data_IF_788769831784
#
_entry.id   IF_788769831784
#
_cell.length_a   1.000
_cell.length_b   1.000
_cell.length_c   1.000
_cell.angle_alpha   90.00
_cell.angle_beta   90.00
_cell.angle_gamma   90.00
#
_symmetry.space_group_name_H-M   'P 1'
#
loop_
_entity.id
_entity.type
_entity.pdbx_description
1 polymer ?
#
# COMPACT_ATOMS: atom_id res chain seq x y z
N UNK A 1 8.51 68.49 -71.18
CA UNK A 1 8.71 67.40 -70.71
C UNK A 1 9.32 66.87 -70.48
N UNK A 2 9.03 66.34 -68.70
CA UNK A 2 8.90 65.12 -67.90
C UNK A 2 10.17 64.23 -67.99
N UNK A 3 10.94 63.72 -67.36
CA UNK A 3 10.34 63.58 -65.88
C UNK A 3 12.12 62.59 -65.24
N UNK A 4 12.77 62.74 -64.13
CA UNK A 4 12.17 63.22 -63.06
C UNK A 4 13.63 62.56 -61.91
N UNK A 5 14.14 63.69 -61.73
CA UNK A 5 14.34 63.89 -60.10
C UNK A 5 15.49 62.21 -59.55
N UNK A 6 16.49 62.70 -59.03
CA UNK A 6 17.36 62.24 -58.10
C UNK A 6 16.89 62.85 -56.91
N UNK A 7 17.13 61.36 -55.59
CA UNK A 7 16.55 62.05 -54.37
C UNK A 7 18.20 61.15 -53.94
N UNK A 8 19.43 61.78 -53.38
CA UNK A 8 20.12 61.41 -52.49
C UNK A 8 19.47 61.81 -50.83
N UNK A 9 19.73 60.78 -50.67
CA UNK A 9 19.43 61.09 -48.77
C UNK A 9 20.10 60.54 -47.89
N UNK A 10 21.24 60.71 -47.38
CA UNK A 10 21.34 61.87 -46.46
C UNK A 10 21.35 61.14 -44.81
N UNK A 11 22.31 60.61 -44.62
CA UNK A 11 21.89 60.44 -42.82
C UNK A 11 21.93 61.63 -42.04
N UNK A 12 21.26 61.50 -41.47
CA UNK A 12 21.18 62.49 -40.03
C UNK A 12 21.06 61.34 -38.95
N UNK A 13 22.11 61.63 -37.99
CA UNK A 13 22.01 60.94 -36.33
C UNK A 13 21.14 61.28 -35.78
N UNK A 14 19.78 60.86 -35.47
CA UNK A 14 18.97 61.64 -34.37
C UNK A 14 19.39 60.31 -32.48
N UNK A 15 20.44 60.96 -31.62
CA UNK A 15 20.57 60.02 -30.50
C UNK A 15 18.98 60.76 -29.43
N UNK A 16 18.30 59.41 -29.58
CA UNK A 16 17.24 59.31 -28.41
C UNK A 16 17.38 58.20 -27.88
N UNK A 17 18.10 59.03 -26.06
CA UNK A 17 18.04 58.38 -25.20
C UNK A 17 16.63 57.95 -24.81
N UNK A 18 16.12 56.59 -24.48
CA UNK A 18 14.99 56.29 -23.68
C UNK A 18 15.22 54.82 -22.92
N UNK A 19 15.29 55.03 -21.61
CA UNK A 19 15.51 54.54 -20.69
C UNK A 19 14.48 53.44 -20.67
N UNK A 20 14.83 52.11 -20.82
CA UNK A 20 14.10 50.95 -20.93
C UNK A 20 13.56 50.75 -19.95
N UNK A 21 12.31 51.00 -19.65
CA UNK A 21 11.38 50.79 -18.17
C UNK A 21 11.49 49.63 -18.13
N UNK A 22 12.34 48.88 -17.47
CA UNK A 22 11.66 47.60 -16.79
C UNK A 22 10.05 47.38 -16.71
N UNK A 23 9.59 46.75 -17.29
CA UNK A 23 8.19 46.61 -17.32
C UNK A 23 7.71 45.55 -16.61
N UNK A 24 7.64 46.27 -14.93
CA UNK A 24 7.48 45.52 -14.10
C UNK A 24 6.23 44.17 -14.77
N UNK A 25 6.69 43.01 -14.62
CA UNK A 25 5.76 42.05 -14.58
C UNK A 25 4.99 42.01 -13.43
N UNK A 26 3.57 42.57 -13.82
CA UNK A 26 2.52 42.77 -12.24
C UNK A 26 2.17 40.58 -12.29
N UNK A 27 2.82 40.06 -11.12
CA UNK A 27 2.01 39.06 -11.20
C UNK A 27 0.89 39.25 -10.42
N UNK A 28 -0.32 38.94 -11.53
CA UNK A 28 -1.57 38.62 -11.15
C UNK A 28 -1.43 36.99 -9.90
N UNK A 29 -2.47 37.72 -9.02
CA UNK A 29 -2.74 37.05 -7.77
C UNK A 29 -3.77 35.95 -8.40
N UNK A 30 -3.61 34.76 -8.12
CA UNK A 30 -4.90 33.81 -7.67
C UNK A 30 -5.22 33.27 -9.32
N UNK A 31 -4.56 31.98 -9.55
CA UNK A 31 -4.81 30.33 -10.01
C UNK A 31 -4.47 30.21 -8.72
N UNK A 32 -5.50 30.15 -7.65
CA UNK A 32 -5.15 29.83 -6.37
C UNK A 32 -4.71 27.71 -6.72
N UNK A 33 -3.67 27.48 -6.64
CA UNK A 33 -3.16 25.98 -6.87
C UNK A 33 -3.52 25.35 -5.39
N UNK A 34 -4.71 24.88 -5.20
CA UNK A 34 -5.57 24.12 -3.92
C UNK A 34 -4.24 23.39 -3.30
N UNK A 35 -3.86 24.06 -1.85
CA UNK A 35 -3.02 23.55 -1.02
C UNK A 35 -3.31 22.60 -0.74
N UNK A 36 -2.49 21.15 -0.33
CA UNK A 36 -2.85 20.38 0.51
C UNK A 36 -3.03 20.49 1.81
N UNK A 37 -3.93 20.41 2.57
CA UNK A 37 -4.54 20.80 3.99
C UNK A 37 -4.24 19.64 4.52
N UNK A 38 -2.95 19.57 5.76
CA UNK A 38 -2.63 18.63 6.32
C UNK A 38 -3.06 18.44 7.81
N UNK A 39 -4.15 18.07 8.76
CA UNK A 39 -4.26 18.26 9.94
C UNK A 39 -4.04 17.06 10.63
N UNK A 40 -2.78 17.20 11.29
CA UNK A 40 -2.27 16.31 12.37
C UNK A 40 -2.88 16.35 13.64
N UNK A 41 -4.03 16.54 14.12
CA UNK A 41 -4.98 16.47 14.81
C UNK A 41 -6.13 15.54 14.88
N UNK A 42 -6.38 15.75 13.44
CA UNK A 42 -7.82 14.39 12.83
C UNK A 42 -6.76 13.36 12.71
N UNK A 43 -6.69 12.44 13.57
CA UNK A 43 -6.42 10.83 13.90
C UNK A 43 -7.58 10.45 13.02
N UNK A 44 -7.23 9.18 12.28
CA UNK A 44 -7.46 8.21 11.32
C UNK A 44 -7.52 6.87 11.97
N UNK A 45 -7.31 5.77 11.19
CA UNK A 45 -7.07 4.29 11.46
C UNK A 45 -5.11 4.29 11.88
N UNK A 46 -5.13 3.65 12.55
CA UNK A 46 -3.95 3.05 12.68
C UNK A 46 -3.18 1.90 11.90
N UNK A 47 -1.96 2.31 10.57
CA UNK A 47 -1.49 1.99 10.29
C UNK A 47 -0.81 0.31 10.56
N UNK A 48 -0.93 -0.64 9.83
CA UNK A 48 -1.12 -2.03 10.53
C UNK A 48 0.58 -2.69 10.08
N UNK A 49 0.56 -2.27 8.73
CA UNK A 49 1.84 -2.17 7.60
C UNK A 49 1.89 -2.56 6.04
N UNK A 50 2.60 -2.89 5.28
CA UNK A 50 2.31 -2.94 3.73
C UNK A 50 3.62 -4.48 3.47
N UNK A 51 3.07 -5.43 2.97
CA UNK A 51 3.47 -6.99 2.95
C UNK A 51 3.27 -6.98 1.51
N UNK A 52 3.80 -8.42 1.44
CA UNK A 52 3.38 -9.62 0.55
C UNK A 52 3.48 -11.08 0.90
N UNK A 53 2.84 -11.87 0.25
CA UNK A 53 3.09 -13.19 0.53
C UNK A 53 3.99 -14.37 -0.14
N UNK A 54 4.39 -14.96 0.72
CA UNK A 54 5.36 -15.99 0.09
C UNK A 54 4.63 -17.25 0.54
N UNK A 55 4.46 -17.95 -0.51
CA UNK A 55 3.44 -19.42 -0.87
C UNK A 55 4.22 -20.46 -1.36
N UNK A 56 5.06 -20.80 -0.21
CA UNK A 56 5.80 -22.12 -0.40
C UNK A 56 5.63 -23.24 -1.13
N UNK A 57 4.17 -23.73 -1.06
CA UNK A 57 3.59 -24.69 -1.76
C UNK A 57 3.62 -24.74 -3.24
N UNK A 58 3.95 -23.31 -3.48
CA UNK A 58 3.44 -23.04 -5.49
C UNK A 58 4.91 -22.69 -5.68
N UNK A 59 5.64 -21.85 -4.92
CA UNK A 59 6.95 -21.33 -5.43
C UNK A 59 8.13 -21.72 -4.79
N UNK A 60 9.31 -21.64 -5.14
CA UNK A 60 10.66 -21.75 -4.40
C UNK A 60 10.38 -21.03 -3.21
N UNK A 61 11.37 -20.78 -1.57
CA UNK A 61 11.32 -20.20 -0.89
C UNK A 61 12.08 -19.01 -1.09
N UNK A 62 11.99 -18.28 -0.08
CA UNK A 62 12.52 -16.98 -0.60
C UNK A 62 14.44 -17.20 -0.01
N UNK A 63 15.26 -16.91 -0.45
CA UNK A 63 15.98 -16.81 -0.49
C UNK A 63 16.83 -15.95 0.80
N UNK A 64 18.07 -15.58 1.32
CA UNK A 64 18.33 -14.64 2.67
C UNK A 64 18.54 -13.71 1.80
N UNK A 65 18.46 -14.02 0.28
CA UNK A 65 18.89 -11.73 0.17
C UNK A 65 17.78 -11.14 -0.39
N UNK A 66 17.19 -12.40 -0.81
CA UNK A 66 15.37 -11.90 -0.86
C UNK A 66 14.67 -11.53 0.45
N UNK A 67 14.66 -12.33 1.41
CA UNK A 67 14.41 -11.91 2.84
C UNK A 67 14.64 -10.74 3.16
N UNK A 68 15.98 -10.39 3.14
CA UNK A 68 16.91 -8.96 3.32
C UNK A 68 16.06 -7.50 2.29
N UNK A 69 16.34 -8.52 1.29
CA UNK A 69 15.47 -7.04 -0.29
C UNK A 69 14.26 -6.52 0.60
N UNK A 70 13.43 -7.94 0.92
CA UNK A 70 12.02 -7.48 0.91
C UNK A 70 11.97 -6.89 2.61
N UNK A 71 12.19 -7.57 3.63
CA UNK A 71 12.03 -6.49 5.02
C UNK A 71 13.03 -5.95 6.07
N UNK A 72 14.16 -5.72 5.42
CA UNK A 72 14.89 -4.71 5.58
C UNK A 72 14.35 -3.43 5.23
N UNK A 73 14.10 -2.26 6.26
CA UNK A 73 13.96 -1.02 6.07
C UNK A 73 15.27 0.13 5.55
N UNK A 74 16.67 -0.22 5.88
CA UNK A 74 17.56 0.48 5.53
C UNK A 74 18.39 0.26 4.28
N UNK A 75 18.17 -1.23 3.45
CA UNK A 75 18.83 -1.53 2.65
C UNK A 75 17.75 -2.59 1.55
N UNK A 76 16.02 -3.25 1.97
CA UNK A 76 15.35 -3.29 1.76
C UNK A 76 13.81 -2.36 1.20
N UNK A 77 13.15 -3.43 0.69
CA UNK A 77 11.46 -2.74 0.61
C UNK A 77 11.27 -2.08 2.25
N UNK A 78 11.51 -2.82 2.96
CA UNK A 78 10.91 -2.71 4.05
C UNK A 78 9.41 -3.20 4.91
N UNK A 79 8.89 -4.34 3.91
CA UNK A 79 7.81 -4.82 3.94
C UNK A 79 7.68 -5.01 5.91
N UNK A 80 6.55 -5.07 6.40
CA UNK A 80 6.12 -5.29 7.74
C UNK A 80 5.02 -6.01 8.16
N UNK A 81 4.69 -6.75 7.01
CA UNK A 81 3.77 -7.75 7.14
C UNK A 81 4.01 -8.81 5.96
N UNK A 82 4.29 -10.21 6.39
CA UNK A 82 4.39 -11.29 5.55
C UNK A 82 3.34 -12.28 5.78
N UNK A 83 2.44 -12.60 4.02
CA UNK A 83 1.29 -13.87 4.32
C UNK A 83 1.79 -14.70 3.82
N UNK A 84 1.09 -16.04 4.57
CA UNK A 84 1.89 -17.17 4.14
C UNK A 84 0.76 -18.17 3.99
N UNK A 85 0.84 -19.52 3.71
CA UNK A 85 0.14 -20.53 3.50
C UNK A 85 -0.15 -21.17 5.00
N UNK A 86 -1.06 -21.79 5.20
CA UNK A 86 -1.34 -22.98 6.24
C UNK A 86 -1.23 -24.00 5.51
N UNK A 87 -0.24 -25.09 5.35
CA UNK A 87 -0.32 -26.31 4.10
C UNK A 87 -1.49 -27.07 4.92
N UNK A 88 -2.07 -27.77 3.54
CA UNK A 88 -2.87 -29.27 4.47
C UNK A 88 -2.11 -30.15 4.71
N UNK A 89 -1.15 -30.07 4.68
CA UNK A 89 -0.14 -31.50 5.25
C UNK A 89 0.50 -31.03 6.50
N UNK A 90 0.90 -31.52 7.74
CA UNK A 90 1.52 -31.00 8.74
C UNK A 90 3.08 -31.32 8.34
N UNK A 91 3.56 -32.41 7.72
CA UNK A 91 4.64 -32.67 7.38
C UNK A 91 5.40 -31.26 6.54
N UNK A 92 4.83 -30.22 6.32
CA UNK A 92 4.82 -29.29 5.46
C UNK A 92 5.25 -28.26 6.50
N UNK A 93 4.83 -28.15 7.45
CA UNK A 93 4.78 -27.43 8.16
C UNK A 93 6.40 -26.97 8.68
N UNK A 94 6.75 -27.23 9.14
CA UNK A 94 8.52 -27.06 9.13
C UNK A 94 9.19 -26.25 8.63
N UNK A 95 9.25 -26.26 6.79
CA UNK A 95 9.31 -25.69 5.72
C UNK A 95 8.97 -24.48 5.62
N UNK A 96 8.16 -23.88 6.08
CA UNK A 96 7.29 -22.37 6.38
C UNK A 96 8.44 -21.52 7.11
N UNK A 97 9.03 -22.16 8.14
CA UNK A 97 9.86 -21.18 9.03
C UNK A 97 10.70 -20.45 8.56
N UNK A 98 11.65 -20.92 7.93
CA UNK A 98 12.71 -20.06 7.79
C UNK A 98 12.92 -18.45 7.26
N UNK A 99 11.66 -18.40 6.03
CA UNK A 99 10.95 -17.21 5.75
C UNK A 99 10.38 -16.23 6.94
N UNK A 100 9.63 -17.06 8.16
CA UNK A 100 8.57 -16.32 8.74
C UNK A 100 9.56 -15.88 9.84
N UNK A 101 10.88 -16.93 10.36
CA UNK A 101 11.90 -16.57 11.45
C UNK A 101 12.40 -15.03 10.66
N UNK A 102 12.95 -15.42 9.67
CA UNK A 102 13.74 -13.77 9.11
C UNK A 102 12.67 -13.07 9.03
N UNK A 103 11.08 -13.07 8.46
CA UNK A 103 10.20 -11.52 8.60
C UNK A 103 10.17 -11.28 9.95
N UNK A 104 10.10 -12.28 10.86
CA UNK A 104 10.16 -11.69 12.58
C UNK A 104 11.48 -11.16 12.85
N UNK A 105 12.48 -11.19 12.24
CA UNK A 105 13.43 -10.71 12.72
C UNK A 105 14.08 -9.73 12.02
N UNK A 106 12.99 -8.92 10.99
CA UNK A 106 12.74 -8.09 10.51
C UNK A 106 11.62 -7.16 11.50
N UNK A 107 11.41 -7.63 12.15
CA UNK A 107 10.06 -7.09 12.83
C UNK A 107 8.59 -7.22 12.34
N UNK A 108 8.49 -8.05 11.18
CA UNK A 108 7.15 -7.66 10.36
C UNK A 108 5.99 -8.74 11.07
N UNK A 109 5.40 -8.36 10.98
CA UNK A 109 3.70 -9.54 11.47
C UNK A 109 4.00 -10.41 10.37
N UNK A 110 3.29 -11.65 10.48
CA UNK A 110 2.86 -13.06 10.14
C UNK A 110 1.38 -13.20 10.04
N UNK A 111 0.98 -13.21 8.87
CA UNK A 111 -0.36 -13.46 8.92
C UNK A 111 -0.69 -14.57 8.29
N UNK A 112 -1.02 -15.83 8.52
CA UNK A 112 -1.09 -17.15 7.95
C UNK A 112 -2.68 -17.42 7.20
N UNK A 113 -3.30 -17.98 6.34
CA UNK A 113 -4.41 -18.18 5.82
C UNK A 113 -4.15 -19.77 4.66
N UNK A 114 -5.43 -20.34 5.03
CA UNK A 114 -5.60 -21.46 4.61
C UNK A 114 -6.37 -21.69 3.68
N UNK A 115 -5.67 -22.29 2.43
CA UNK A 115 -6.65 -22.00 0.92
C UNK A 115 -8.06 -23.47 1.00
N UNK A 116 -7.19 -24.55 1.55
CA UNK A 116 -7.89 -25.60 2.10
C UNK A 116 -7.44 -26.41 3.62
N UNK A 117 -8.96 -27.16 4.16
CA UNK A 117 -8.30 -27.97 5.00
C UNK A 117 -7.16 -29.55 4.39
N UNK A 118 -7.11 -29.98 5.48
CA UNK A 118 -6.94 -31.45 5.04
C UNK A 118 -7.73 -31.98 4.01
N UNK A 119 -7.41 -33.00 3.24
CA UNK A 119 -8.47 -33.59 2.14
C UNK A 119 -9.98 -34.24 3.06
N UNK A 120 -9.35 -35.37 4.03
CA UNK A 120 -9.94 -35.71 4.81
C UNK A 120 -11.40 -35.18 5.72
N UNK A 121 -11.15 -33.85 5.98
CA UNK A 121 -11.81 -32.71 6.40
C UNK A 121 -12.82 -32.24 5.45
N UNK A 122 -12.94 -32.17 4.33
CA UNK A 122 -14.09 -31.70 3.14
C UNK A 122 -14.89 -32.99 2.65
N UNK A 123 -15.35 -32.21 1.91
CA UNK A 123 -16.60 -33.19 0.87
C UNK A 123 -16.51 -31.97 -0.51
N UNK A 124 -15.97 -32.29 -1.35
CA UNK A 124 -15.48 -31.68 -2.38
C UNK A 124 -14.44 -30.59 -2.15
N UNK A 125 -14.92 -29.19 -2.14
CA UNK A 125 -14.77 -27.76 -2.26
C UNK A 125 -14.79 -27.50 -0.81
N UNK A 126 -15.88 -27.91 -0.02
CA UNK A 126 -16.50 -27.20 1.74
C UNK A 126 -15.66 -28.29 2.56
N UNK A 127 -16.20 -27.58 3.64
CA UNK A 127 -15.57 -28.21 4.65
C UNK A 127 -16.58 -28.57 5.91
N UNK A 128 -16.33 -30.37 6.24
CA UNK A 128 -17.12 -31.03 6.74
C UNK A 128 -17.54 -30.11 8.15
N UNK A 129 -19.03 -30.19 8.40
CA UNK A 129 -19.01 -29.24 9.76
C UNK A 129 -18.81 -29.98 10.98
N UNK A 130 -18.52 -31.28 11.10
CA UNK A 130 -18.40 -32.38 11.79
C UNK A 130 -16.74 -32.61 12.05
N UNK A 131 -15.87 -31.70 11.10
CA UNK A 131 -14.53 -31.49 10.99
C UNK A 131 -14.14 -29.75 11.45
N UNK A 132 -15.21 -29.46 11.69
CA UNK A 132 -14.75 -28.19 12.54
C UNK A 132 -13.69 -27.97 13.16
N UNK A 133 -13.44 -28.61 14.55
CA UNK A 133 -12.61 -29.24 15.70
C UNK A 133 -10.99 -28.89 15.20
N UNK A 134 -11.39 -30.20 14.33
CA UNK A 134 -10.15 -30.88 13.79
C UNK A 134 -9.45 -29.79 12.50
N UNK A 135 -10.23 -29.18 12.14
CA UNK A 135 -9.33 -27.98 11.22
C UNK A 135 -8.88 -27.02 12.23
N UNK A 136 -9.22 -26.44 13.13
CA UNK A 136 -8.85 -25.50 14.04
C UNK A 136 -7.64 -25.88 14.84
N UNK A 137 -7.92 -27.16 15.07
CA UNK A 137 -6.56 -27.90 15.67
C UNK A 137 -5.20 -28.22 14.66
N UNK A 138 -5.70 -28.54 13.01
CA UNK A 138 -4.38 -28.43 12.57
C UNK A 138 -4.66 -27.16 11.93
N UNK A 139 -4.78 -25.99 11.92
CA UNK A 139 -4.23 -24.57 12.01
C UNK A 139 -3.71 -24.01 13.60
N UNK A 140 -4.09 -24.26 14.69
CA UNK A 140 -3.57 -24.46 15.68
C UNK A 140 -1.95 -24.87 15.73
N UNK A 141 -1.72 -26.28 15.05
CA UNK A 141 -0.67 -27.34 14.71
C UNK A 141 0.56 -26.25 14.21
N UNK A 142 -0.33 -26.11 12.84
CA UNK A 142 0.56 -24.98 12.39
C UNK A 142 1.43 -23.61 12.93
N UNK A 143 0.52 -23.01 13.65
CA UNK A 143 0.77 -22.07 14.52
C UNK A 143 1.87 -22.06 15.41
N UNK A 144 1.68 -23.36 16.24
CA UNK A 144 2.51 -24.09 17.21
C UNK A 144 3.98 -24.30 16.25
N UNK A 145 4.21 -25.17 15.19
CA UNK A 145 5.03 -25.37 14.71
C UNK A 145 5.85 -24.49 14.18
N UNK A 146 4.96 -23.40 13.46
CA UNK A 146 5.89 -21.90 12.85
C UNK A 146 6.34 -20.72 13.79
N UNK A 147 6.39 -21.31 15.68
CA UNK A 147 6.93 -20.59 15.91
C UNK A 147 5.94 -19.24 16.55
N UNK A 148 4.27 -19.52 16.88
CA UNK A 148 3.24 -17.96 16.57
C UNK A 148 3.45 -17.29 15.04
N UNK A 149 1.87 -16.88 14.76
CA UNK A 149 2.23 -16.05 13.77
C UNK A 149 0.65 -14.99 14.61
N UNK A 150 0.74 -14.06 14.06
CA UNK A 150 0.61 -12.77 14.41
C UNK A 150 -0.99 -13.07 14.24
N UNK A 151 -1.79 -13.32 13.06
CA UNK A 151 -3.05 -14.00 12.83
C UNK A 151 -3.42 -15.05 11.36
N UNK A 152 -4.51 -15.82 12.30
CA UNK A 152 -4.85 -16.99 10.83
C UNK A 152 -6.32 -16.57 10.73
N UNK A 153 -6.11 -16.53 9.18
CA UNK A 153 -7.66 -17.01 8.41
C UNK A 153 -7.94 -18.75 7.99
N UNK A 154 -9.08 -18.67 8.94
CA UNK A 154 -9.45 -20.31 8.26
C UNK A 154 -10.04 -20.53 6.68
N UNK A 155 -9.99 -19.67 5.85
CA UNK A 155 -10.46 -19.16 4.48
C UNK A 155 -9.55 -18.19 3.89
N UNK A 156 -9.05 -18.48 2.67
CA UNK A 156 -8.91 -17.15 1.52
C UNK A 156 -9.76 -17.84 0.53
N UNK A 157 -10.03 -16.61 0.19
CA UNK A 157 -11.63 -16.14 -0.63
C UNK A 157 -12.79 -16.94 -0.94
N UNK A 158 -13.27 -17.21 0.28
CA UNK A 158 -14.68 -18.24 0.27
C UNK A 158 -15.35 -17.80 -0.94
N UNK A 159 -15.73 -17.03 -1.24
CA UNK A 159 -16.81 -16.41 -2.33
C UNK A 159 -15.94 -16.39 -3.89
N UNK A 160 -14.98 -17.05 -4.21
CA UNK A 160 -14.47 -16.91 -5.26
C UNK A 160 -14.86 -18.75 -6.07
N UNK A 161 -16.15 -18.49 -6.07
CA UNK A 161 -16.92 -20.25 -6.65
C UNK A 161 -15.65 -20.58 -7.92
N UNK A 162 -15.69 -21.51 -7.94
CA UNK A 162 -15.18 -22.67 -9.43
C UNK A 162 -13.54 -22.02 -9.05
N UNK A 163 -12.98 -21.93 -8.15
CA UNK A 163 -11.18 -21.76 -8.01
C UNK A 163 -10.55 -23.16 -7.59
N UNK A 164 -11.66 -23.88 -6.85
CA UNK A 164 -10.89 -25.17 -6.83
C UNK A 164 -10.02 -25.14 -5.37
N UNK A 165 -10.13 -24.01 -4.55
CA UNK A 165 -10.11 -24.06 -3.30
C UNK A 165 -11.30 -24.01 -2.48
N UNK A 166 -11.03 -23.86 -0.81
CA UNK A 166 -12.36 -24.32 -0.20
C UNK A 166 -13.23 -23.23 -0.22
N UNK A 167 -14.21 -23.16 -0.40
CA UNK A 167 -15.39 -22.55 -0.85
C UNK A 167 -16.54 -22.30 0.26
N UNK A 168 -17.44 -21.36 0.63
CA UNK A 168 -17.91 -21.14 1.96
C UNK A 168 -18.87 -19.57 1.53
N UNK A 169 -20.04 -20.07 1.79
CA UNK A 169 -20.90 -18.98 2.28
C UNK A 169 -20.15 -17.77 3.43
N UNK A 170 -20.52 -16.67 3.36
CA UNK A 170 -20.61 -15.93 4.97
C UNK A 170 -20.74 -16.00 5.75
N UNK A 171 -21.80 -17.05 6.00
CA UNK A 171 -22.48 -18.02 7.38
C UNK A 171 -21.90 -19.04 7.36
N UNK A 172 -21.46 -19.64 6.82
CA UNK A 172 -20.15 -20.85 7.40
C UNK A 172 -19.20 -20.46 7.46
N UNK A 173 -18.27 -19.75 6.99
CA UNK A 173 -17.45 -18.94 7.69
C UNK A 173 -17.30 -18.12 9.13
N UNK A 174 -18.63 -17.52 9.16
CA UNK A 174 -19.05 -17.01 10.48
C UNK A 174 -19.27 -17.84 11.58
N UNK A 175 -20.02 -19.35 11.00
CA UNK A 175 -20.06 -20.59 12.12
C UNK A 175 -18.89 -21.44 12.44
N UNK A 176 -17.82 -21.63 11.48
CA UNK A 176 -17.08 -21.85 11.91
C UNK A 176 -15.85 -20.88 13.09
N UNK A 177 -15.63 -19.50 12.51
CA UNK A 177 -15.03 -18.67 13.76
C UNK A 177 -16.12 -18.36 14.88
N UNK A 178 -17.17 -18.65 15.01
CA UNK A 178 -18.17 -18.63 16.25
C UNK A 178 -17.76 -19.83 16.60
N UNK A 179 -17.52 -21.08 16.56
CA UNK A 179 -17.38 -22.49 16.99
C UNK A 179 -15.84 -22.51 17.82
N UNK A 180 -14.80 -22.12 16.54
CA UNK A 180 -13.60 -22.73 17.14
C UNK A 180 -13.20 -21.47 16.32
N UNK A 181 -13.03 -20.20 16.59
CA UNK A 181 -12.22 -18.83 16.08
C UNK A 181 -11.35 -19.16 17.87
N UNK A 182 -11.64 -19.65 18.89
CA UNK A 182 -10.44 -19.08 19.89
C UNK A 182 -9.62 -20.54 19.83
N UNK A 183 -9.92 -21.50 19.26
CA UNK A 183 -9.19 -22.98 19.00
C UNK A 183 -7.99 -23.19 17.95
N UNK A 184 -7.92 -21.88 17.04
CA UNK A 184 -6.98 -21.68 16.05
C UNK A 184 -5.36 -21.43 16.39
N UNK A 185 -4.72 -21.29 17.83
CA UNK A 185 -3.81 -21.21 18.41
C UNK A 185 -3.42 -19.61 18.23
N UNK A 186 -3.86 -18.57 17.03
CA UNK A 186 -3.80 -17.56 16.91
C UNK A 186 -5.25 -16.52 17.24
N UNK A 187 -4.45 -15.16 16.83
CA UNK A 187 -5.63 -14.46 16.72
C UNK A 187 -6.56 -14.33 15.41
N UNK A 188 -7.61 -14.69 15.35
CA UNK A 188 -8.20 -14.42 13.98
C UNK A 188 -8.79 -13.36 13.37
N UNK A 189 -7.97 -13.47 11.68
CA UNK A 189 -8.52 -12.55 10.51
C UNK A 189 -9.42 -13.43 9.53
N UNK A 190 -10.62 -12.32 9.43
CA UNK A 190 -11.69 -13.05 8.26
C UNK A 190 -12.42 -12.11 7.97
N UNK A 191 -12.86 -12.09 7.08
CA UNK A 191 -13.11 -13.69 6.22
C UNK A 191 -12.65 -13.55 4.79
N UNK A 192 -12.07 -12.67 4.30
CA UNK A 192 -10.97 -12.68 3.33
C UNK A 192 -11.93 -13.27 1.85
N UNK A 193 -12.96 -12.30 1.75
CA UNK A 193 -13.17 -12.55 0.29
C UNK A 193 -12.31 -12.04 -0.61
N UNK A 194 -12.88 -12.38 -2.02
CA UNK A 194 -11.85 -12.13 -2.99
C UNK A 194 -11.81 -10.69 -3.45
N UNK A 195 -13.10 -9.80 -3.08
CA UNK A 195 -13.63 -8.80 -3.72
C UNK A 195 -13.63 -7.81 -2.92
N UNK A 196 -13.75 -7.93 -1.56
CA UNK A 196 -13.39 -7.42 -0.37
C UNK A 196 -15.40 -6.75 -0.42
N UNK A 197 -15.95 -7.48 -0.75
CA UNK A 197 -17.61 -7.61 -0.94
C UNK A 197 -18.14 -7.04 0.44
N UNK A 198 -18.80 -5.62 0.34
CA UNK A 198 -19.50 -5.30 1.84
C UNK A 198 -20.74 -6.46 2.01
N UNK A 199 -21.19 -6.48 1.37
CA UNK A 199 -22.79 -8.11 1.81
C UNK A 199 -21.95 -9.01 2.72
N UNK A 200 -20.78 -9.56 2.06
CA UNK A 200 -20.22 -10.58 2.92
C UNK A 200 -19.61 -10.29 4.07
N UNK A 201 -18.94 -9.67 3.96
CA UNK A 201 -18.36 -9.00 4.98
C UNK A 201 -19.48 -8.38 5.99
N UNK A 202 -20.76 -7.80 5.75
CA UNK A 202 -22.20 -7.88 6.92
C UNK A 202 -22.20 -8.85 7.27
N UNK A 203 -22.72 -9.90 6.55
CA UNK A 203 -23.45 -11.14 6.31
C UNK A 203 -22.79 -11.46 7.83
N UNK A 204 -20.99 -11.72 7.35
CA UNK A 204 -20.78 -12.57 8.61
C UNK A 204 -20.15 -11.80 9.53
N UNK A 205 -20.31 -10.37 9.98
CA UNK A 205 -20.18 -9.79 10.89
C UNK A 205 -21.83 -9.86 11.63
N UNK A 206 -22.85 -9.81 11.05
CA UNK A 206 -24.03 -10.62 11.44
C UNK A 206 -23.89 -11.53 12.83
N UNK A 207 -23.03 -12.33 12.88
CA UNK A 207 -23.06 -13.42 13.85
C UNK A 207 -22.00 -12.95 14.95
N UNK A 208 -22.88 -12.39 16.00
CA UNK A 208 -22.07 -11.71 17.07
C UNK A 208 -21.10 -12.74 17.96
N UNK A 209 -21.15 -13.77 18.03
CA UNK A 209 -19.66 -14.67 18.73
C UNK A 209 -18.86 -14.50 17.87
N UNK A 210 -19.06 -14.47 16.13
CA UNK A 210 -18.03 -14.63 15.22
C UNK A 210 -17.55 -12.94 15.14
N UNK A 211 -18.30 -12.36 14.99
CA UNK A 211 -17.15 -11.16 15.44
C UNK A 211 -16.77 -10.70 16.58
N UNK A 212 -16.98 -10.67 17.69
CA UNK A 212 -16.46 -11.00 19.10
C UNK A 212 -14.95 -11.84 19.13
N UNK A 213 -15.19 -12.81 18.10
CA UNK A 213 -13.83 -13.83 18.06
C UNK A 213 -13.21 -13.08 17.14
N UNK A 214 -13.60 -12.18 15.87
CA UNK A 214 -12.26 -11.85 15.13
C UNK A 214 -11.75 -10.69 15.40
N UNK A 215 -10.53 -10.53 15.28
CA UNK A 215 -9.58 -9.51 15.40
C UNK A 215 -9.42 -8.28 14.57
N UNK A 216 -9.67 -8.44 13.56
CA UNK A 216 -10.10 -7.70 12.43
C UNK A 216 -10.32 -8.38 11.51
N UNK A 217 -11.27 -7.61 10.20
CA UNK A 217 -11.41 -7.84 8.97
C UNK A 217 -10.31 -7.91 7.52
N UNK A 218 -10.51 -8.34 7.18
CA UNK A 218 -9.82 -8.46 5.80
C UNK A 218 -10.60 -9.17 4.50
N UNK A 219 -9.97 -8.71 3.41
CA UNK A 219 -10.15 -9.09 2.30
C UNK A 219 -9.55 -8.65 0.84
N UNK A 220 -9.64 -8.65 -0.31
CA UNK A 220 -8.82 -8.91 -1.64
C UNK A 220 -9.26 -7.78 -2.14
N UNK A 221 -9.02 -7.39 -3.28
CA UNK A 221 -9.59 -6.39 -3.88
C UNK A 221 -9.92 -6.38 -5.59
N UNK A 222 -9.61 -7.83 -6.10
CA UNK A 222 -9.72 -8.35 -7.59
C UNK A 222 -10.83 -7.75 -7.99
N UNK A 223 -11.41 -7.45 -9.13
CA UNK A 223 -12.14 -6.60 -9.56
C UNK A 223 -13.17 -5.29 -8.90
N UNK A 224 -12.35 -4.98 -7.94
CA UNK A 224 -12.88 -3.78 -7.22
C UNK A 224 -12.12 -3.16 -5.97
N UNK A 225 -12.39 -1.72 -6.70
CA UNK A 225 -11.83 -0.28 -6.23
C UNK A 225 -12.29 -0.50 -4.42
N UNK A 226 -10.96 0.05 -4.21
CA UNK A 226 -11.11 0.02 -2.84
C UNK A 226 -11.86 1.60 -1.75
N UNK A 227 -12.95 1.40 -1.15
CA UNK A 227 -13.86 2.08 -0.76
C UNK A 227 -14.06 1.65 1.14
N UNK A 228 -14.39 2.83 1.33
CA UNK A 228 -14.67 2.18 3.21
C UNK A 228 -16.05 1.58 3.37
N UNK A 229 -15.55 1.03 3.86
CA UNK A 229 -16.73 0.14 4.52
C UNK A 229 -17.83 0.60 5.64
N UNK A 230 -17.16 1.58 6.14
CA UNK A 230 -18.03 2.32 7.17
C UNK A 230 -17.60 1.54 8.24
N UNK A 231 -18.37 1.75 9.42
CA UNK A 231 -18.07 1.99 10.73
C UNK A 231 -18.59 0.35 11.03
N UNK A 232 -17.96 -0.61 10.88
CA UNK A 232 -17.87 -2.06 11.37
C UNK A 232 -17.39 -2.30 12.54
N UNK A 233 -16.84 -1.61 13.58
CA UNK A 233 -15.86 -1.82 14.57
C UNK A 233 -14.86 -2.59 14.82
N UNK A 234 -14.28 -2.56 13.50
CA UNK A 234 -12.80 -3.28 13.29
C UNK A 234 -11.99 -2.89 12.54
N UNK A 235 -10.48 -2.89 12.40
CA UNK A 235 -10.14 -2.49 11.68
C UNK A 235 -9.94 -3.26 10.24
N UNK A 236 -9.85 -2.54 9.09
CA UNK A 236 -9.94 -3.23 7.78
C UNK A 236 -8.44 -3.91 7.14
N UNK A 237 -8.04 -4.87 6.70
CA UNK A 237 -6.83 -5.29 6.19
C UNK A 237 -7.06 -5.72 4.90
N UNK A 238 -6.30 -5.29 3.89
CA UNK A 238 -6.03 -5.35 2.53
C UNK A 238 -5.04 -6.77 2.35
N UNK A 239 -5.61 -7.88 2.61
CA UNK A 239 -4.70 -9.12 2.38
C UNK A 239 -4.01 -9.80 1.21
N UNK A 240 -4.37 -9.44 0.12
CA UNK A 240 -3.81 -9.99 -1.48
C UNK A 240 -4.37 -9.12 -2.50
N UNK A 241 -3.59 -8.75 -3.50
CA UNK A 241 -3.65 -8.36 -4.48
C UNK A 241 -2.30 -8.40 -5.84
N UNK A 242 -2.70 -8.04 -6.82
CA UNK A 242 -2.00 -7.49 -8.02
C UNK A 242 -2.45 -6.99 -9.01
N UNK A 243 -1.80 -5.33 -9.27
CA UNK A 243 -2.41 -4.81 -10.34
C UNK A 243 -2.40 -5.38 -12.19
N UNK A 244 -1.45 -6.12 -12.50
CA UNK A 244 -1.33 -6.76 -13.25
C UNK A 244 -0.47 -7.99 -13.08
N UNK A 245 -0.65 -9.38 -13.57
CA UNK A 245 0.13 -10.55 -13.20
C UNK A 245 0.67 -11.01 -14.68
N UNK A 246 0.57 -10.38 -15.74
CA UNK A 246 1.11 -10.29 -17.29
C UNK A 246 2.04 -9.58 -17.46
N UNK A 247 2.45 -8.56 -16.63
CA UNK A 247 3.25 -7.56 -17.46
C UNK A 247 4.59 -7.29 -15.78
N UNK A 248 5.49 -6.89 -16.52
CA UNK A 248 6.66 -6.56 -15.67
C UNK A 248 6.43 -5.90 -14.31
N UNK A 249 7.33 -5.93 -12.70
CA UNK A 249 6.98 -5.16 -11.89
C UNK A 249 8.03 -4.29 -12.14
N UNK A 250 8.96 -3.85 -13.46
CA UNK A 250 9.52 -3.02 -13.74
C UNK A 250 9.10 -2.01 -14.48
N UNK A 251 8.07 -2.37 -15.16
CA UNK A 251 6.84 -1.91 -16.00
C UNK A 251 6.47 -0.47 -15.44
N UNK A 252 6.86 0.54 -15.69
CA UNK A 252 7.19 1.97 -14.95
C UNK A 252 5.05 1.81 -14.66
N UNK A 253 4.59 1.82 -15.93
CA UNK A 253 2.62 2.43 -15.84
C UNK A 253 2.11 1.32 -14.53
N UNK A 254 2.47 -0.06 -14.71
CA UNK A 254 2.38 -0.76 -13.62
C UNK A 254 2.26 -0.34 -12.17
N UNK A 255 4.00 -0.02 -11.79
CA UNK A 255 4.59 0.57 -10.38
C UNK A 255 3.02 1.61 -10.55
N UNK A 256 2.73 2.35 -11.36
CA UNK A 256 2.37 3.67 -11.30
C UNK A 256 0.97 3.27 -10.94
N UNK A 257 0.05 2.33 -11.48
CA UNK A 257 -0.75 1.81 -11.06
C UNK A 257 -0.79 1.22 -9.80
N UNK A 258 -0.01 0.81 -9.08
CA UNK A 258 0.04 0.46 -7.81
C UNK A 258 0.34 1.26 -6.91
N UNK A 259 1.11 2.62 -7.18
CA UNK A 259 1.22 3.11 -6.61
C UNK A 259 -0.34 3.92 -6.11
N UNK A 260 -1.16 4.07 -6.90
CA UNK A 260 -2.22 4.54 -6.66
C UNK A 260 -3.25 4.07 -6.08
N UNK A 261 -3.37 2.24 -6.54
CA UNK A 261 -4.19 1.51 -5.13
C UNK A 261 -3.72 1.61 -3.79
N UNK A 262 -2.34 1.83 -3.86
CA UNK A 262 -2.01 1.75 -2.37
C UNK A 262 -2.85 2.90 -1.54
N UNK A 263 -2.18 4.37 -2.06
CA UNK A 263 -3.12 5.25 -1.97
C UNK A 263 -4.66 5.00 -1.52
N UNK A 264 -5.36 4.61 -2.74
CA UNK A 264 -6.78 4.34 -2.51
C UNK A 264 -7.18 3.68 -0.96
N UNK A 265 -6.37 2.28 -0.97
CA UNK A 265 -6.26 1.51 0.04
C UNK A 265 -6.06 2.37 1.44
N UNK A 266 -5.31 3.22 1.69
CA UNK A 266 -5.23 4.30 2.63
C UNK A 266 -6.33 5.10 2.91
N UNK A 267 -6.51 5.62 1.79
CA UNK A 267 -7.82 6.85 1.91
C UNK A 267 -9.20 6.26 1.76
N UNK A 268 -8.93 4.90 1.62
CA UNK A 268 -10.14 4.37 2.70
C UNK A 268 -10.65 3.94 3.44
N UNK A 269 -9.97 3.83 4.28
CA UNK A 269 -9.65 3.48 6.14
C UNK A 269 -8.91 2.44 6.06
N UNK A 270 -8.40 1.67 4.92
CA UNK A 270 -7.74 0.36 5.63
C UNK A 270 -6.23 0.48 5.97
N UNK A 271 -6.46 -0.44 6.91
CA UNK A 271 -4.58 -0.38 7.85
C UNK A 271 -3.70 -1.11 7.38
N UNK A 272 -3.76 -2.25 6.01
CA UNK A 272 -2.79 -2.61 5.39
C UNK A 272 -3.15 -2.86 4.52
N UNK A 273 -1.96 -3.07 3.40
CA UNK A 273 -2.02 -3.76 2.21
C UNK A 273 -0.69 -4.84 2.13
N UNK A 274 -1.42 -5.52 1.94
CA UNK A 274 -0.10 -6.98 0.95
C UNK A 274 -0.19 -7.00 -0.55
N UNK A 275 0.37 -7.38 -1.18
CA UNK A 275 0.92 -7.45 -2.36
C UNK A 275 0.74 -9.19 -2.27
N UNK A 276 0.28 -9.74 -3.79
CA UNK A 276 0.53 -11.05 -3.86
C UNK A 276 1.82 -11.89 -3.73
N UNK A 277 2.31 -12.15 -4.52
CA UNK A 277 3.91 -12.95 -4.45
C UNK A 277 4.85 -11.66 -4.21
N UNK A 278 5.80 -11.42 -2.95
CA UNK A 278 7.01 -10.76 -2.88
C UNK A 278 7.35 -11.20 -4.25
N UNK A 279 8.26 -12.17 -4.59
CA UNK A 279 8.99 -12.68 -5.57
C UNK A 279 8.19 -13.64 -6.78
N UNK A 280 8.26 -12.20 -7.78
CA UNK A 280 7.58 -12.86 -9.33
C UNK A 280 8.14 -11.94 -9.93
N UNK A 281 8.17 -12.37 -11.18
CA UNK A 281 8.37 -11.19 -12.24
C UNK A 281 7.56 -10.03 -12.45
N UNK A 282 6.23 -10.03 -11.96
CA UNK A 282 5.19 -8.64 -11.70
C UNK A 282 4.81 -8.36 -10.38
N UNK A 283 6.05 -9.00 -9.57
CA UNK A 283 6.15 -8.69 -8.16
C UNK A 283 7.14 -7.38 -8.38
N UNK A 284 7.06 -7.37 -6.37
CA UNK A 284 8.10 -6.51 -5.73
C UNK A 284 9.65 -6.54 -6.13
N UNK A 285 9.84 -8.01 -5.96
CA UNK A 285 11.15 -8.61 -5.89
C UNK A 285 11.13 -9.58 -7.37
N UNK A 286 11.98 -9.44 -8.18
CA UNK A 286 11.88 -10.35 -9.39
C UNK A 286 12.55 -11.64 -9.26
N UNK A 287 12.75 -12.62 -10.29
CA UNK A 287 13.30 -13.98 -9.91
C UNK A 287 14.80 -13.68 -9.92
N UNK A 288 15.76 -12.66 -10.38
CA UNK A 288 16.92 -12.63 -9.99
C UNK A 288 17.37 -12.07 -8.80
N UNK A 289 16.15 -11.76 -8.32
CA UNK A 289 16.48 -11.03 -6.83
C UNK A 289 16.60 -9.45 -7.09
N UNK A 290 16.90 -8.90 -7.95
CA UNK A 290 16.19 -7.51 -7.96
C UNK A 290 14.94 -6.31 -7.43
N UNK A 291 15.04 -5.40 -6.93
CA UNK A 291 14.22 -4.99 -6.24
C UNK A 291 13.43 -4.43 -7.55
N UNK A 292 12.37 -4.66 -8.37
CA UNK A 292 11.69 -3.67 -9.40
C UNK A 292 11.47 -2.78 -9.01
N UNK A 293 10.83 -1.62 -9.81
CA UNK A 293 9.98 -0.17 -9.69
C UNK A 293 8.93 -0.53 -9.11
N UNK A 294 7.79 -1.54 -9.13
CA UNK A 294 6.86 -2.09 -7.98
C UNK A 294 6.99 -2.09 -6.37
N UNK A 295 8.40 -2.48 -6.48
CA UNK A 295 9.15 -2.83 -5.04
C UNK A 295 9.69 -1.31 -4.13
N UNK A 296 9.96 -0.43 -5.44
CA UNK A 296 10.50 0.53 -4.57
C UNK A 296 9.25 1.82 -4.72
N UNK A 297 8.38 1.50 -5.37
CA UNK A 297 6.56 1.88 -5.24
C UNK A 297 6.79 1.58 -4.13
N UNK A 298 6.58 0.46 -3.55
CA UNK A 298 5.71 0.04 -2.14
C UNK A 298 6.74 0.46 -1.29
N UNK A 299 8.09 0.51 -1.41
CA UNK A 299 9.44 1.17 -0.27
C UNK A 299 8.47 2.76 -0.38
N UNK A 300 8.15 3.44 -0.98
CA UNK A 300 7.57 4.67 -0.48
C UNK A 300 6.90 4.55 0.64
N UNK A 301 5.79 3.77 0.89
CA UNK A 301 5.13 3.52 2.09
C UNK A 301 5.87 2.96 2.86
N UNK A 302 6.34 1.67 2.70
CA UNK A 302 6.46 0.97 3.65
C UNK A 302 7.83 1.27 4.18
N UNK A 303 9.09 1.61 3.61
CA UNK A 303 10.23 2.18 4.20
C UNK A 303 9.44 3.32 5.84
N UNK A 304 8.72 3.97 5.76
CA UNK A 304 8.49 5.50 6.33
C UNK A 304 7.50 5.51 7.13
N UNK A 305 6.45 4.51 7.06
CA UNK A 305 4.78 4.56 7.49
C UNK A 305 4.72 3.12 8.42
N UNK A 306 5.57 3.45 9.09
CA UNK A 306 5.91 2.06 9.67
C UNK A 306 5.02 1.46 10.91
N UNK A 307 4.59 0.19 11.24
CA UNK A 307 3.09 -0.49 12.10
C UNK A 307 3.17 1.11 13.82
N UNK A 308 1.93 1.33 13.59
CA UNK A 308 1.89 1.92 14.72
C UNK A 308 1.68 3.41 14.33
N UNK A 309 2.11 3.70 12.75
CA UNK A 309 1.90 5.18 12.64
C UNK A 309 0.03 5.70 12.43
N UNK A 310 -0.05 6.41 12.90
CA UNK A 310 -1.52 7.13 12.22
C UNK A 310 -2.04 7.37 11.27
N UNK A 311 -2.53 7.11 10.25
CA UNK A 311 -3.29 8.04 9.28
C UNK A 311 -3.94 9.06 9.91
N UNK A 312 -3.16 10.42 9.03
CA UNK A 312 -4.27 11.24 9.56
C UNK A 312 -4.84 12.20 8.47
N UNK A 313 -5.96 13.20 8.69
CA UNK A 313 -6.81 13.88 7.69
C UNK A 313 -6.16 14.79 6.91
N UNK A 314 -5.68 14.88 5.26
CA UNK A 314 -5.61 15.19 4.45
C UNK A 314 -6.43 15.79 3.04
N UNK A 315 -5.97 16.65 2.44
CA UNK A 315 -6.85 16.93 1.38
C UNK A 315 -5.88 15.68 -0.22
N UNK A 316 -6.97 15.02 -0.18
CA UNK A 316 -6.38 13.78 -0.85
C UNK A 316 -6.21 13.56 -2.01
N UNK A 317 -6.70 14.50 -2.92
CA UNK A 317 -6.58 14.51 -4.26
C UNK A 317 -6.03 16.23 -4.68
N UNK A 318 -5.76 17.18 -4.24
CA UNK A 318 -5.54 18.36 -4.24
C UNK A 318 -5.59 19.06 -5.61
N UNK A 319 -5.12 18.04 -6.67
CA UNK A 319 -4.88 18.39 -8.13
C UNK A 319 -5.64 17.42 -8.74
N UNK A 320 -6.21 17.36 -9.81
CA UNK A 320 -6.27 16.53 -10.75
C UNK A 320 -4.85 15.82 -10.74
N UNK A 321 -5.12 14.14 -10.81
CA UNK A 321 -3.69 13.52 -10.97
C UNK A 321 -2.64 13.77 -9.95
N UNK A 322 -3.02 14.31 -8.80
CA UNK A 322 -2.03 14.50 -7.53
C UNK A 322 -2.63 14.06 -6.54
N UNK A 323 -1.67 12.57 -5.85
CA UNK A 323 -2.94 12.10 -4.73
C UNK A 323 -2.15 12.32 -3.61
N UNK A 324 -2.38 12.46 -2.64
CA UNK A 324 -1.57 12.57 -1.06
C UNK A 324 -1.71 12.07 -0.04
N UNK A 325 -1.41 10.68 1.02
CA UNK A 325 -2.00 10.42 2.11
C UNK A 325 -0.77 11.00 3.17
N UNK A 326 -0.83 11.41 4.41
CA UNK A 326 -0.19 11.72 5.38
C UNK A 326 -0.41 10.92 6.47
N UNK A 327 0.76 10.72 7.60
CA UNK A 327 0.54 9.64 8.65
C UNK A 327 1.69 10.60 9.52
N UNK A 328 1.16 10.66 10.39
CA UNK A 328 1.93 10.70 12.00
C UNK A 328 2.14 9.49 13.02
N UNK A 329 3.81 9.92 13.80
CA UNK A 329 4.06 9.04 15.11
C UNK A 329 4.63 10.20 15.93
N UNK A 330 3.43 10.21 16.98
CA UNK A 330 4.19 11.45 18.08
C UNK A 330 4.26 12.72 17.22
N UNK A 331 5.39 13.64 17.28
CA UNK A 331 5.81 14.59 16.43
C UNK A 331 6.70 14.05 14.80
N UNK A 332 6.48 12.44 14.62
CA UNK A 332 6.87 12.23 13.15
C UNK A 332 5.85 12.70 12.36
N UNK A 333 6.12 12.97 11.01
CA UNK A 333 5.26 13.85 9.99
C UNK A 333 6.01 13.17 8.76
N UNK A 334 4.79 11.89 8.08
CA UNK A 334 5.21 11.21 6.60
C UNK A 334 3.85 11.73 6.07
N UNK A 335 4.46 11.82 4.31
CA UNK A 335 3.74 12.38 3.56
C UNK A 335 3.61 12.02 2.49
N UNK A 336 3.60 10.86 1.63
CA UNK A 336 3.58 10.29 0.65
C UNK A 336 2.41 10.95 -0.57
N UNK A 337 2.95 10.94 -2.03
CA UNK A 337 2.85 11.97 -2.86
C UNK A 337 2.50 11.27 -3.99
N UNK A 338 1.69 10.59 -4.66
CA UNK A 338 1.68 10.11 -6.21
C UNK A 338 1.28 11.65 -7.26
N UNK A 339 1.98 11.55 -7.89
CA UNK A 339 1.70 12.43 -9.24
C UNK A 339 1.68 11.88 -10.52
N UNK A 340 0.55 11.78 -11.29
CA UNK A 340 0.21 10.73 -12.32
C UNK A 340 0.30 11.46 -13.62
N UNK A 341 0.21 12.61 -13.12
CA UNK A 341 0.76 13.63 -14.45
C UNK A 341 2.11 13.67 -14.95
N UNK A 342 1.98 13.47 -16.38
CA UNK A 342 3.19 13.92 -17.37
C UNK A 342 4.45 14.76 -17.55
N UNK A 343 4.17 15.70 -16.21
CA UNK A 343 4.61 17.03 -15.61
C UNK A 343 4.93 17.46 -14.41
N UNK A 344 6.18 18.02 -14.36
CA UNK A 344 6.33 18.64 -13.14
C UNK A 344 5.36 19.66 -12.49
N UNK A 345 4.99 19.19 -11.47
CA UNK A 345 3.74 19.56 -10.42
C UNK A 345 4.19 20.25 -9.47
N UNK A 346 3.90 21.97 -9.26
CA UNK A 346 4.22 22.54 -8.13
C UNK A 346 3.50 22.44 -6.99
N UNK A 347 3.15 21.79 -5.86
CA UNK A 347 2.28 21.38 -4.71
C UNK A 347 2.50 22.27 -3.75
N UNK A 348 2.10 23.00 -3.07
CA UNK A 348 1.66 23.35 -1.91
C UNK A 348 1.15 22.63 -0.95
N UNK A 349 1.70 22.90 0.69
CA UNK A 349 1.06 21.92 1.73
C UNK A 349 0.55 23.19 2.56
N UNK A 350 -0.36 22.84 3.54
CA UNK A 350 -0.44 23.43 4.51
C UNK A 350 -0.54 22.65 5.57
N UNK A 351 0.16 22.98 6.83
CA UNK A 351 0.14 22.25 7.81
C UNK A 351 -0.70 22.54 9.24
N UNK A 352 -1.32 21.90 9.78
CA UNK A 352 -2.01 22.20 11.07
C UNK A 352 -1.63 21.56 12.19
N UNK A 353 -1.50 21.80 13.68
CA UNK A 353 -1.06 20.79 14.64
C UNK A 353 0.37 20.61 14.58
N UNK A 354 1.19 21.35 13.49
CA UNK A 354 2.65 21.12 13.70
C UNK A 354 3.60 22.25 12.94
N UNK A 355 4.44 22.02 13.30
CA UNK A 355 5.46 23.08 12.69
C UNK A 355 7.10 22.33 12.46
N UNK A 356 7.33 22.50 10.96
CA UNK A 356 8.35 21.47 10.59
C UNK A 356 9.66 22.45 10.10
N UNK A 357 10.62 22.31 9.91
CA UNK A 357 11.83 22.79 9.81
C UNK A 357 12.71 22.52 8.45
N UNK A 358 11.98 21.12 7.98
CA UNK A 358 12.07 20.69 6.50
C UNK A 358 12.05 19.22 6.54
N UNK A 359 12.23 18.12 5.32
CA UNK A 359 12.35 17.01 5.22
C UNK A 359 12.56 16.41 4.47
N UNK A 360 13.31 15.23 4.84
CA UNK A 360 14.18 14.21 3.99
C UNK A 360 12.86 13.76 2.73
N UNK A 361 13.58 14.24 1.83
CA UNK A 361 12.66 13.63 0.04
C UNK A 361 13.44 12.35 -0.17
N UNK A 362 12.49 11.89 -0.39
CA UNK A 362 12.32 10.23 -1.73
C UNK A 362 11.83 10.36 -2.73
N UNK A 363 12.64 9.90 -3.65
CA UNK A 363 11.51 10.19 -5.08
C UNK A 363 11.70 8.70 -5.81
N UNK A 364 10.76 8.19 -6.45
CA UNK A 364 10.94 7.02 -7.18
C UNK A 364 10.06 7.66 -8.88
N UNK A 365 10.82 7.83 -9.75
CA UNK A 365 10.03 7.51 -11.25
C UNK A 365 10.63 6.42 -12.28
N UNK A 366 10.75 6.21 -13.49
CA UNK A 366 10.58 5.54 -14.17
C UNK A 366 12.61 5.58 -14.85
N UNK A 367 13.37 6.53 -14.09
CA UNK A 367 14.50 6.66 -14.18
C UNK A 367 15.13 6.55 -12.79
N UNK A 368 14.64 6.73 -11.75
CA UNK A 368 15.35 6.60 -10.85
C UNK A 368 14.80 5.80 -9.08
N UNK A 369 14.82 5.23 -8.23
CA UNK A 369 14.84 4.97 -7.64
C UNK A 369 15.45 5.31 -5.97
N UNK A 370 14.05 5.94 -4.91
CA UNK A 370 14.43 6.17 -3.75
C UNK A 370 15.12 7.63 -3.48
N UNK A 371 15.47 7.70 -4.58
CA UNK A 371 16.57 9.54 -4.86
C UNK A 371 16.36 10.33 -3.78
N UNK A 372 16.93 10.71 -3.02
CA UNK A 372 17.34 11.41 -1.52
C UNK A 372 17.39 12.98 -2.17
N UNK A 373 16.99 14.22 -1.27
CA UNK A 373 17.09 15.18 -1.66
C UNK A 373 16.75 15.65 0.04
N UNK A 374 16.95 16.94 0.28
CA UNK A 374 16.50 18.08 1.31
C UNK A 374 15.46 18.67 1.03
N UNK A 375 14.20 18.69 1.96
CA UNK A 375 13.45 20.01 1.11
C UNK A 375 13.39 21.14 2.79
N UNK A 376 13.44 22.57 2.44
CA UNK A 376 13.47 23.30 3.37
C UNK A 376 12.44 23.54 3.35
N UNK A 377 11.83 23.91 4.95
CA UNK A 377 9.96 23.69 5.04
C UNK A 377 10.57 25.10 6.07
N UNK A 378 9.81 26.26 6.42
CA UNK A 378 9.67 27.20 7.32
C UNK A 378 8.19 27.30 8.10
N UNK A 379 8.09 26.66 8.97
CA UNK A 379 6.46 26.65 9.82
C UNK A 379 5.41 25.86 9.41
N UNK A 380 4.07 26.29 9.00
CA UNK A 380 3.06 25.49 8.81
C UNK A 380 2.30 25.29 6.91
N UNK A 381 3.82 26.08 6.06
CA UNK A 381 3.51 26.52 4.90
C UNK A 381 5.09 25.74 4.17
N UNK A 382 4.81 25.31 3.32
CA UNK A 382 5.83 25.00 2.04
C UNK A 382 5.38 24.16 0.54
N UNK A 383 6.00 24.77 -0.31
CA UNK A 383 5.71 24.14 -1.70
C UNK A 383 6.92 23.29 -1.98
N UNK A 384 6.91 22.18 -3.08
CA UNK A 384 7.59 21.25 -3.69
C UNK A 384 6.98 20.89 -5.10
N UNK A 385 8.22 20.97 -5.74
CA UNK A 385 8.00 20.41 -7.39
C UNK A 385 8.42 18.90 -6.88
N UNK A 386 7.18 18.11 -7.67
CA UNK A 386 6.80 16.50 -7.54
C UNK A 386 7.40 16.30 -8.94
N UNK A 387 8.02 15.07 -9.40
CA UNK A 387 8.59 15.02 -10.90
C UNK A 387 7.32 14.50 -11.89
N UNK A 388 7.39 14.56 -13.31
CA UNK A 388 6.34 13.65 -13.81
C UNK A 388 6.32 12.20 -13.17
N UNK A 389 4.77 11.87 -13.64
CA UNK A 389 5.17 10.24 -13.08
C UNK A 389 5.88 9.82 -12.18
N UNK A 390 5.64 10.09 -11.07
CA UNK A 390 6.51 9.73 -9.77
C UNK A 390 5.90 9.47 -8.53
N UNK A 391 6.28 9.12 -7.86
CA UNK A 391 6.07 8.82 -5.86
C UNK A 391 6.94 9.32 -5.17
N UNK A 392 6.45 10.62 -4.42
CA UNK A 392 7.25 11.55 -3.44
C UNK A 392 7.03 11.04 -1.88
N UNK A 393 7.97 10.56 -1.45
CA UNK A 393 7.65 10.58 0.32
C UNK A 393 8.53 11.90 0.78
N UNK A 394 7.95 12.40 1.75
CA UNK A 394 8.84 13.36 3.08
C UNK A 394 8.66 12.80 4.19
N UNK A 395 9.44 13.25 4.57
CA UNK A 395 9.66 12.55 6.33
C UNK A 395 10.27 13.55 7.32
N UNK A 396 9.50 14.54 8.02
CA UNK A 396 9.93 15.56 9.00
C UNK A 396 11.18 14.95 9.43
N UNK A 397 12.27 15.86 9.21
CA UNK A 397 13.12 15.68 10.18
C UNK A 397 13.35 16.43 11.91
#
# INVERSE_FOLDING_TARGET
MKKKLLALSGAIMLLASCAKQAAQQQITDDVLKSAATIDTSAVQQTIQGFGGASILAWQADLTSDQRTKAFSTSSGIGLSILRVMVPTSSSSFAAEKPTIDAAKGFGAKVIATAWNAPPSMMTGVHLNTGSYADFAAHISSYNSAVGGVYAVSPFNEPNYGGSGWMEATATEVANFVAAQGSNCGAAVMAPEPFNMDQTYINTYLSNATAKSKTSFVCGHIYGKTPYNLGAIDKSVWMTEHYTNSTISGNDWGNAMAAAKEIHDCMNAGYAAYVWWYIRRFYGPIDESSNITKLGYVMAQYSRYVRPGYSKISCTTNPLTGVYVTAYKNGTKLVIVIVNQNNATIAQSFDLSGVSVTGFSRYSTDSSSNLAYSAVSASGSHFSINLAPSSVTTLVSN
#
